data_IF_047712137291
#
_entry.id   IF_047712137291
#
_cell.length_a   1.000
_cell.length_b   1.000
_cell.length_c   1.000
_cell.angle_alpha   90.00
_cell.angle_beta   90.00
_cell.angle_gamma   90.00
#
_symmetry.space_group_name_H-M   'P 1'
#
loop_
_entity.id
_entity.type
_entity.pdbx_description
1 polymer ?
#
# COMPACT_ATOMS: atom_id res chain seq x y z
N UNK A 1 9.37 -13.22 8.76
CA UNK A 1 8.08 -13.19 9.41
C UNK A 1 6.96 -12.97 8.70
N UNK A 2 5.83 -13.56 7.72
CA UNK A 2 4.18 -13.11 7.20
C UNK A 2 4.35 -11.03 7.37
N UNK A 3 4.57 -10.60 8.27
CA UNK A 3 5.06 -9.18 8.92
C UNK A 3 6.19 -8.21 8.06
N UNK A 4 7.47 -9.34 8.38
CA UNK A 4 8.23 -8.57 7.38
C UNK A 4 7.76 -8.61 6.53
N UNK A 5 7.44 -9.42 5.53
CA UNK A 5 7.25 -9.23 4.17
C UNK A 5 6.02 -8.40 3.32
N UNK A 6 5.52 -8.12 4.93
CA UNK A 6 4.13 -6.98 4.32
C UNK A 6 4.64 -5.77 4.57
N UNK A 7 5.47 -5.20 5.80
CA UNK A 7 6.21 -4.48 5.61
C UNK A 7 7.37 -4.08 4.77
N UNK A 8 7.96 -4.96 4.00
CA UNK A 8 8.66 -4.62 2.60
C UNK A 8 7.79 -4.59 1.76
N UNK A 9 6.59 -5.04 1.81
CA UNK A 9 5.78 -4.63 0.25
C UNK A 9 5.52 -3.02 0.17
N UNK A 10 5.17 -3.12 1.57
CA UNK A 10 4.29 -1.22 1.98
C UNK A 10 5.92 -0.76 1.76
N UNK A 11 6.98 -0.73 1.83
CA UNK A 11 8.29 -0.02 1.48
C UNK A 11 7.95 0.42 0.05
N UNK A 12 8.46 -0.72 -0.57
CA UNK A 12 8.06 -0.95 -1.96
C UNK A 12 7.28 0.00 -2.77
N UNK A 13 5.50 -0.02 -1.84
CA UNK A 13 4.55 0.55 -2.71
C UNK A 13 4.77 2.16 -2.37
N UNK A 14 4.87 2.77 -1.11
CA UNK A 14 5.96 4.12 -0.78
C UNK A 14 6.69 4.73 -1.62
N UNK A 15 7.71 3.66 -1.92
CA UNK A 15 8.71 4.49 -2.85
C UNK A 15 8.53 4.86 -4.33
N UNK A 16 7.40 3.50 -4.59
CA UNK A 16 6.57 3.56 -5.88
C UNK A 16 5.73 4.91 -5.93
N UNK A 17 5.08 5.37 -5.21
CA UNK A 17 4.08 6.54 -5.00
C UNK A 17 5.10 7.42 -5.18
N UNK A 18 6.18 7.72 -4.02
CA UNK A 18 6.93 8.62 -4.39
C UNK A 18 8.01 8.80 -5.70
N UNK A 19 8.36 7.95 -6.33
CA UNK A 19 8.79 7.82 -7.75
C UNK A 19 7.88 8.65 -8.60
N UNK A 20 6.84 7.89 -8.67
CA UNK A 20 5.81 8.53 -9.76
C UNK A 20 4.69 9.85 -9.19
N UNK A 21 4.98 10.41 -8.02
CA UNK A 21 4.50 11.45 -7.82
C UNK A 21 5.50 12.67 -7.72
N UNK A 22 6.71 12.02 -8.40
CA UNK A 22 7.84 13.02 -7.88
C UNK A 22 8.24 13.88 -6.80
N UNK A 23 7.77 12.89 -5.66
CA UNK A 23 7.62 13.49 -4.37
C UNK A 23 6.66 14.57 -3.46
N UNK A 24 5.95 15.10 -4.61
CA UNK A 24 5.01 15.95 -4.84
C UNK A 24 3.62 15.65 -4.05
N UNK A 25 3.26 16.09 -3.33
CA UNK A 25 1.64 15.32 -2.42
C UNK A 25 0.52 15.64 -3.25
N UNK A 26 0.54 15.47 -4.66
CA UNK A 26 -0.68 14.98 -5.42
C UNK A 26 -1.49 14.01 -5.27
N UNK A 27 -1.12 13.20 -4.39
CA UNK A 27 -2.16 12.13 -4.52
C UNK A 27 -2.28 11.80 -2.96
N UNK A 28 -2.94 12.79 -2.19
CA UNK A 28 -3.28 12.68 -0.52
C UNK A 28 -4.29 11.64 -0.29
N UNK A 29 -5.12 11.08 -1.55
CA UNK A 29 -6.21 10.11 -1.05
C UNK A 29 -5.29 8.94 -1.49
N UNK A 30 -4.30 8.72 -2.24
CA UNK A 30 -3.38 7.45 -2.26
C UNK A 30 -2.48 7.28 -0.72
N UNK A 31 -1.87 8.12 -0.66
CA UNK A 31 -1.44 8.04 0.64
C UNK A 31 -2.17 7.57 2.03
N UNK A 32 -3.14 8.78 1.80
CA UNK A 32 -4.26 8.31 3.35
C UNK A 32 -4.82 6.51 2.61
N UNK A 33 -5.15 6.05 1.98
CA UNK A 33 -5.59 4.72 1.47
C UNK A 33 -4.40 3.86 1.99
N UNK A 34 -3.08 3.94 1.84
CA UNK A 34 -1.73 3.15 2.44
C UNK A 34 -1.91 3.70 3.86
N UNK A 35 -1.73 4.36 4.26
CA UNK A 35 -2.01 4.57 5.82
C UNK A 35 -2.93 3.55 6.64
N UNK A 36 -4.44 3.32 6.09
CA UNK A 36 -5.46 2.80 6.33
C UNK A 36 -4.92 1.13 6.29
N UNK A 37 -4.59 0.83 5.56
CA UNK A 37 -3.84 -0.72 4.84
C UNK A 37 -3.04 -1.33 5.83
N UNK A 38 -2.17 -0.06 6.28
CA UNK A 38 -1.10 -0.44 7.54
C UNK A 38 -1.96 -0.22 8.71
N UNK A 39 -2.90 0.31 9.06
CA UNK A 39 -2.83 0.27 10.38
C UNK A 39 -4.02 -0.52 10.30
N UNK A 40 -5.08 -1.17 9.71
CA UNK A 40 -6.00 -2.52 9.36
C UNK A 40 -4.35 -3.35 9.28
N UNK A 41 -3.33 -3.86 9.00
CA UNK A 41 -2.54 -4.74 9.01
C UNK A 41 -1.88 -4.85 10.42
N UNK A 42 -1.94 -4.01 11.39
CA UNK A 42 -1.41 -4.18 12.72
C UNK A 42 -2.16 -4.94 13.25
N UNK A 43 -3.58 -4.89 12.91
CA UNK A 43 -4.82 -5.81 14.03
C UNK A 43 -4.59 -6.89 13.39
N UNK A 44 -4.33 -7.72 12.44
CA UNK A 44 -4.82 -8.89 11.79
C UNK A 44 -3.93 -10.12 12.18
N UNK A 45 -4.60 -10.94 13.07
CA UNK A 45 -4.32 -11.90 13.66
C UNK A 45 -4.67 -13.48 13.16
N UNK A 46 -5.15 -13.57 12.26
CA UNK A 46 -5.81 -14.54 11.21
C UNK A 46 -5.54 -14.17 9.48
N UNK A 47 -5.18 -15.52 9.01
CA UNK A 47 -4.41 -15.78 7.92
C UNK A 47 -5.82 -14.99 7.08
N UNK A 48 -6.67 -15.46 6.51
CA UNK A 48 -7.66 -14.40 6.38
C UNK A 48 -7.24 -13.02 6.52
N UNK A 49 -7.47 -12.40 7.29
CA UNK A 49 -7.01 -10.94 7.91
C UNK A 49 -6.36 -10.77 6.70
N UNK A 50 -5.10 -11.22 6.99
CA UNK A 50 -3.51 -11.15 6.04
C UNK A 50 -3.84 -11.06 5.04
N UNK A 51 -4.67 -12.07 4.44
CA UNK A 51 -4.83 -11.95 2.32
C UNK A 51 -5.70 -10.82 2.20
N UNK A 52 -7.05 -10.17 3.45
CA UNK A 52 -7.48 -9.33 2.70
C UNK A 52 -6.57 -7.88 2.71
N UNK A 53 -5.82 -7.65 3.56
CA UNK A 53 -4.65 -6.46 3.61
C UNK A 53 -3.69 -6.78 2.06
N UNK A 54 -3.47 -8.05 1.65
CA UNK A 54 -2.77 -7.94 0.89
C UNK A 54 -3.45 -7.87 -0.52
N UNK A 55 -5.08 -8.37 -0.92
CA UNK A 55 -5.91 -7.84 -1.78
C UNK A 55 -5.95 -6.36 -1.96
N UNK A 56 -6.27 -5.67 -0.36
CA UNK A 56 -6.21 -4.05 -0.70
C UNK A 56 -5.12 -3.37 -1.06
N UNK A 57 -3.81 -3.97 -0.61
CA UNK A 57 -2.35 -3.52 -1.48
C UNK A 57 -2.06 -3.28 -3.04
N UNK A 58 -3.03 -4.57 -3.16
CA UNK A 58 -3.10 -5.12 -4.66
C UNK A 58 -3.75 -4.20 -5.72
N UNK A 59 -5.20 -3.82 -5.10
CA UNK A 59 -5.95 -3.08 -5.36
C UNK A 59 -5.56 -1.21 -5.36
N UNK A 60 -4.75 -1.19 -4.51
CA UNK A 60 -4.28 0.19 -4.43
C UNK A 60 -3.05 -0.03 -5.31
N UNK A 61 -2.34 -0.22 -5.36
CA UNK A 61 -1.39 -0.66 -6.63
C UNK A 61 -2.21 -0.52 -7.96
N UNK A 62 -3.18 -0.72 -7.97
CA UNK A 62 -3.61 -1.05 -9.35
C UNK A 62 -4.64 0.74 -9.44
N UNK A 63 -4.49 1.29 -8.87
CA UNK A 63 -5.07 2.54 -8.55
C UNK A 63 -4.18 3.61 -8.13
N UNK A 64 -2.80 2.84 -8.54
CA UNK A 64 -1.46 4.13 -8.72
C UNK A 64 -0.98 4.00 -9.95
N UNK A 65 -1.36 3.00 -10.55
CA UNK A 65 -0.55 2.91 -11.79
C UNK A 65 -1.59 3.41 -13.13
N UNK A 66 -3.33 3.28 -12.83
CA UNK A 66 -4.28 4.32 -13.50
C UNK A 66 -3.89 5.34 -13.31
N UNK A 67 -3.68 5.98 -12.39
CA UNK A 67 -3.50 7.09 -12.18
C UNK A 67 -2.57 8.17 -12.59
N UNK A 68 -1.64 7.50 -12.56
CA UNK A 68 0.58 7.62 -12.52
C UNK A 68 0.69 6.48 -13.70
N UNK A 69 0.53 6.39 -14.60
CA UNK A 69 1.52 5.52 -16.09
C UNK A 69 2.37 5.95 -16.00
N UNK A 70 3.41 4.97 -15.91
CA UNK A 70 4.46 5.15 -16.11
C UNK A 70 5.03 5.86 -17.67
#
# INVERSE_FOLDING_TARGET
AAEQRLAERLDRLVAELRRRTEGLDVAPDLTRQLVQIYTSATGEQTATQRMDVNQALDAWQEKLKKRFPK
#
